data_IF_483108526197
#
_entry.id   IF_483108526197
#
_cell.length_a   1.000
_cell.length_b   1.000
_cell.length_c   1.000
_cell.angle_alpha   90.00
_cell.angle_beta   90.00
_cell.angle_gamma   90.00
#
_symmetry.space_group_name_H-M   'P 1'
#
loop_
_entity.id
_entity.type
_entity.pdbx_description
1 polymer ?
#
# COMPACT_ATOMS: atom_id res chain seq x y z
N UNK A 1 18.67 -16.44 -9.02
CA UNK A 1 18.62 -17.81 -8.32
C UNK A 1 18.79 -18.96 -8.68
N UNK A 2 18.89 -19.59 -10.13
CA UNK A 2 19.53 -20.94 -10.29
C UNK A 2 21.12 -21.11 -10.52
N UNK A 3 21.82 -19.86 -10.74
CA UNK A 3 23.29 -19.68 -10.34
C UNK A 3 23.58 -20.15 -8.57
N UNK A 4 22.78 -19.10 -7.94
CA UNK A 4 22.85 -19.08 -6.82
C UNK A 4 22.58 -20.23 -5.89
N UNK A 5 21.41 -21.20 -6.18
CA UNK A 5 21.09 -22.30 -5.89
C UNK A 5 22.07 -23.37 -6.36
N UNK A 6 23.21 -23.47 -7.40
CA UNK A 6 23.63 -24.25 -7.90
C UNK A 6 24.83 -24.46 -7.11
N UNK A 7 25.50 -23.08 -6.87
CA UNK A 7 26.25 -22.74 -6.21
C UNK A 7 26.61 -23.16 -4.42
N UNK A 8 25.21 -22.90 -4.05
CA UNK A 8 24.55 -23.33 -2.73
C UNK A 8 24.89 -24.79 -2.73
N UNK A 9 24.28 -25.65 -3.57
CA UNK A 9 24.10 -27.35 -3.82
C UNK A 9 25.66 -28.40 -3.51
N UNK A 10 26.78 -26.77 -4.42
CA UNK A 10 28.29 -27.56 -4.70
C UNK A 10 28.76 -27.46 -3.18
N UNK A 11 28.34 -26.14 -2.68
CA UNK A 11 29.14 -25.99 -1.14
C UNK A 11 28.43 -26.73 -0.59
N UNK A 12 26.91 -27.25 -0.28
CA UNK A 12 26.76 -28.17 0.74
C UNK A 12 26.63 -29.70 0.76
N UNK A 13 27.70 -29.83 -0.72
CA UNK A 13 28.50 -31.19 -0.94
C UNK A 13 26.91 -32.17 -1.24
N UNK A 14 25.95 -31.58 -1.66
CA UNK A 14 24.72 -32.37 -2.04
C UNK A 14 24.90 -32.66 -3.64
N UNK A 15 25.59 -32.07 -4.38
CA UNK A 15 25.56 -32.35 -6.02
C UNK A 15 27.50 -32.10 -6.34
N UNK A 16 28.16 -32.84 -6.82
CA UNK A 16 29.59 -33.10 -7.31
C UNK A 16 29.05 -33.12 -8.49
N UNK A 17 29.42 -32.03 -9.57
CA UNK A 17 29.68 -32.12 -11.07
C UNK A 17 30.98 -32.04 -11.46
N UNK A 18 31.61 -32.91 -12.46
CA UNK A 18 32.36 -32.59 -12.97
C UNK A 18 32.41 -31.08 -13.83
N UNK A 19 33.81 -30.70 -13.98
CA UNK A 19 33.71 -29.11 -15.14
C UNK A 19 33.25 -29.35 -16.46
N UNK A 20 33.09 -30.17 -17.00
CA UNK A 20 32.39 -30.86 -18.47
C UNK A 20 30.96 -31.08 -18.10
N UNK A 21 30.23 -31.08 -17.18
CA UNK A 21 28.75 -31.43 -16.62
C UNK A 21 28.26 -29.67 -16.15
N UNK A 22 29.08 -29.39 -15.69
CA UNK A 22 29.19 -27.64 -15.14
C UNK A 22 28.38 -26.88 -16.07
N UNK A 23 29.99 -27.00 -17.50
CA UNK A 23 30.05 -26.54 -18.28
C UNK A 23 28.49 -26.64 -19.07
N UNK A 24 28.42 -27.75 -19.43
CA UNK A 24 27.14 -28.40 -20.20
C UNK A 24 25.28 -27.50 -19.20
N UNK A 25 25.09 -27.70 -18.13
CA UNK A 25 24.44 -27.38 -17.14
C UNK A 25 24.60 -25.62 -17.08
N UNK A 26 25.38 -24.80 -17.17
CA UNK A 26 25.57 -23.32 -17.54
C UNK A 26 24.87 -23.04 -18.84
N UNK A 27 25.03 -24.17 -19.92
CA UNK A 27 24.73 -23.58 -21.28
C UNK A 27 23.49 -24.01 -21.20
N UNK A 28 23.01 -24.65 -20.75
CA UNK A 28 21.11 -25.28 -20.58
C UNK A 28 20.48 -24.02 -19.97
N UNK A 29 21.36 -23.80 -18.90
CA UNK A 29 20.51 -22.46 -17.72
C UNK A 29 21.03 -21.05 -18.97
N UNK A 30 21.54 -20.81 -19.43
CA UNK A 30 21.50 -20.02 -20.46
C UNK A 30 20.76 -19.86 -21.59
N UNK A 31 20.20 -21.02 -21.93
CA UNK A 31 19.10 -21.20 -23.37
C UNK A 31 18.11 -20.84 -22.93
N UNK A 32 17.25 -21.74 -21.26
CA UNK A 32 16.17 -21.65 -20.61
C UNK A 32 16.03 -19.91 -19.92
N UNK A 33 17.32 -19.65 -19.44
CA UNK A 33 16.74 -18.26 -19.39
C UNK A 33 16.65 -17.33 -20.59
N UNK A 34 17.31 -17.42 -21.60
CA UNK A 34 16.73 -16.70 -22.89
C UNK A 34 15.60 -17.11 -23.74
N UNK A 35 15.29 -17.89 -23.56
CA UNK A 35 13.83 -18.45 -23.90
C UNK A 35 12.91 -17.96 -22.68
N UNK A 36 13.30 -17.46 -21.44
CA UNK A 36 12.42 -16.98 -20.97
C UNK A 36 12.09 -15.65 -20.46
N UNK A 37 13.33 -15.04 -21.53
CA UNK A 37 13.81 -13.36 -21.26
C UNK A 37 13.25 -13.08 -22.65
N UNK A 38 12.93 -13.91 -23.76
CA UNK A 38 12.07 -13.25 -25.30
C UNK A 38 10.93 -14.23 -25.24
N UNK A 39 10.51 -14.71 -23.85
CA UNK A 39 8.93 -14.66 -23.99
C UNK A 39 8.40 -13.91 -22.65
N UNK A 40 8.69 -13.38 -22.10
CA UNK A 40 8.60 -12.54 -20.43
C UNK A 40 9.47 -11.16 -20.30
N UNK A 41 9.69 -10.74 -21.78
CA UNK A 41 10.41 -9.54 -21.37
C UNK A 41 11.31 -9.27 -20.34
N UNK A 42 12.15 -9.96 -19.86
CA UNK A 42 12.58 -9.96 -18.51
C UNK A 42 13.99 -9.17 -19.03
N UNK A 43 14.40 -7.92 -18.35
CA UNK A 43 16.06 -7.68 -18.43
C UNK A 43 16.86 -8.65 -17.86
N UNK A 44 17.83 -9.27 -18.45
CA UNK A 44 19.06 -9.97 -17.41
C UNK A 44 20.12 -8.94 -16.86
N UNK A 45 20.17 -7.99 -16.34
CA UNK A 45 20.89 -6.97 -16.03
C UNK A 45 20.28 -5.79 -14.54
N UNK A 46 20.90 -5.95 -14.02
CA UNK A 46 20.79 -4.70 -12.85
C UNK A 46 20.69 -3.30 -12.96
N UNK A 47 21.41 -3.10 -14.51
CA UNK A 47 21.04 -1.66 -15.05
C UNK A 47 20.01 -1.37 -15.91
N UNK A 48 19.36 -3.11 -16.41
CA UNK A 48 18.20 -2.78 -17.35
C UNK A 48 17.03 -2.52 -16.66
N UNK A 49 17.23 -3.64 -15.27
CA UNK A 49 16.29 -2.92 -14.03
C UNK A 49 15.98 -1.99 -14.03
N UNK A 50 17.15 -1.29 -13.22
CA UNK A 50 16.84 0.49 -12.97
C UNK A 50 16.46 1.38 -14.51
N UNK A 51 16.94 1.12 -15.49
CA UNK A 51 16.40 1.83 -17.00
C UNK A 51 14.73 1.38 -16.76
N UNK A 52 14.61 0.42 -16.50
CA UNK A 52 12.81 -0.43 -16.75
C UNK A 52 12.12 0.89 -15.47
N UNK A 53 12.63 0.79 -14.48
CA UNK A 53 11.97 1.47 -13.32
C UNK A 53 11.67 2.55 -13.92
N UNK A 54 13.15 3.67 -14.42
CA UNK A 54 13.47 4.88 -14.87
C UNK A 54 11.72 5.12 -15.98
N UNK A 55 12.33 3.96 -16.74
CA UNK A 55 10.84 4.08 -18.14
C UNK A 55 9.68 4.54 -17.57
N UNK A 56 9.24 2.86 -16.46
CA UNK A 56 8.09 2.99 -15.74
C UNK A 56 7.72 4.28 -15.12
N UNK A 57 8.63 5.20 -14.24
CA UNK A 57 8.58 6.45 -13.58
C UNK A 57 7.88 7.19 -14.69
N UNK A 58 8.89 7.52 -15.35
CA UNK A 58 8.76 8.88 -16.81
C UNK A 58 7.01 8.14 -17.45
N UNK A 59 7.13 7.43 -17.93
CA UNK A 59 5.77 6.55 -18.60
C UNK A 59 5.11 7.02 -17.59
N UNK A 60 4.86 6.60 -16.13
CA UNK A 60 3.36 6.93 -15.26
C UNK A 60 3.42 8.24 -14.81
N UNK A 61 4.88 8.94 -15.06
CA UNK A 61 4.47 10.53 -15.04
C UNK A 61 3.67 11.17 -16.04
N UNK A 62 4.43 11.09 -17.27
CA UNK A 62 4.01 11.12 -18.30
C UNK A 62 2.35 10.77 -18.24
N UNK A 63 1.95 9.59 -18.10
CA UNK A 63 0.33 9.60 -18.47
C UNK A 63 -0.46 10.02 -17.03
N UNK A 64 0.21 10.10 -16.13
CA UNK A 64 -0.57 11.18 -15.13
C UNK A 64 -0.90 12.64 -15.45
N UNK A 65 0.60 13.31 -16.05
CA UNK A 65 0.79 14.74 -16.80
C UNK A 65 -0.24 14.43 -17.76
N UNK A 66 -0.19 13.87 -18.50
CA UNK A 66 -1.27 14.39 -19.43
C UNK A 66 -3.32 13.88 -19.10
N UNK A 67 -3.22 13.13 -18.38
CA UNK A 67 -4.50 12.73 -17.56
C UNK A 67 -4.57 14.00 -16.90
N UNK A 68 -4.11 14.42 -15.44
CA UNK A 68 -4.36 15.88 -15.02
C UNK A 68 -4.31 17.03 -16.61
N UNK A 69 -3.45 17.38 -17.82
CA UNK A 69 -3.65 17.64 -18.37
C UNK A 69 -5.45 18.08 -19.28
N UNK A 70 -5.59 16.34 -20.06
CA UNK A 70 -6.79 16.58 -20.18
C UNK A 70 -8.05 16.75 -19.24
N UNK A 71 -7.59 16.59 -18.15
CA UNK A 71 -9.01 16.74 -16.68
C UNK A 71 -8.57 18.38 -16.52
N UNK A 72 -8.03 18.78 -16.47
CA UNK A 72 -7.98 20.64 -16.51
C UNK A 72 -8.51 20.92 -17.88
N UNK A 73 -7.95 20.65 -19.13
CA UNK A 73 -8.75 21.11 -20.28
C UNK A 73 -10.37 20.99 -20.29
N UNK A 74 -10.36 19.68 -20.03
CA UNK A 74 -12.17 19.55 -19.52
C UNK A 74 -12.95 20.22 -18.70
N UNK A 75 -12.07 20.66 -17.04
CA UNK A 75 -12.73 21.52 -16.64
C UNK A 75 -12.83 22.90 -16.95
N UNK A 76 -11.54 23.30 -17.23
CA UNK A 76 -11.84 24.87 -18.03
C UNK A 76 -13.03 24.99 -18.60
N UNK A 77 -13.11 24.02 -19.76
CA UNK A 77 -14.49 24.03 -21.02
C UNK A 77 -15.48 23.33 -20.58
N UNK A 78 -15.44 22.65 -18.96
CA UNK A 78 -16.88 22.08 -18.63
C UNK A 78 -18.16 23.03 -18.84
N UNK A 79 -17.96 24.07 -18.26
CA UNK A 79 -19.63 24.76 -18.09
C UNK A 79 -19.96 25.57 -19.50
N UNK A 80 -19.23 25.46 -20.28
CA UNK A 80 -19.66 25.82 -21.82
C UNK A 80 -20.39 24.71 -22.74
N UNK A 81 -20.56 23.44 -22.08
CA UNK A 81 -21.11 22.30 -22.83
C UNK A 81 -22.35 22.30 -22.22
N UNK A 82 -23.29 21.47 -23.01
CA UNK A 82 -24.97 21.68 -22.48
C UNK A 82 -25.14 20.33 -21.85
N UNK A 83 -26.06 20.27 -20.86
CA UNK A 83 -26.01 19.26 -19.78
C UNK A 83 -25.97 17.89 -20.90
N UNK A 84 -27.04 17.70 -22.03
CA UNK A 84 -26.57 16.75 -22.73
C UNK A 84 -25.43 16.00 -23.31
N UNK A 85 -24.56 17.15 -23.47
CA UNK A 85 -23.16 16.78 -23.85
C UNK A 85 -22.24 16.08 -22.86
N UNK A 86 -22.67 16.78 -21.82
CA UNK A 86 -21.93 16.79 -20.58
C UNK A 86 -22.01 15.16 -20.09
N UNK A 87 -23.48 14.75 -19.95
CA UNK A 87 -24.18 13.46 -19.68
C UNK A 87 -23.44 12.22 -20.34
N UNK A 88 -23.66 12.79 -21.83
CA UNK A 88 -22.82 11.71 -22.89
C UNK A 88 -21.14 11.92 -23.33
N UNK A 89 -20.17 12.75 -22.68
CA UNK A 89 -19.22 12.28 -22.64
C UNK A 89 -18.72 11.46 -21.01
N UNK A 90 -19.10 11.71 -19.71
CA UNK A 90 -19.36 11.52 -18.89
C UNK A 90 -19.50 9.67 -18.85
N UNK A 91 -20.51 9.49 -19.16
CA UNK A 91 -20.72 7.99 -19.57
C UNK A 91 -20.33 7.62 -20.70
N UNK A 92 -19.71 8.08 -22.01
CA UNK A 92 -19.08 7.89 -22.40
C UNK A 92 -17.44 6.84 -22.20
N UNK A 93 -16.79 8.43 -21.39
CA UNK A 93 -15.88 8.47 -20.90
C UNK A 93 -15.79 7.08 -20.13
N UNK A 94 -16.56 6.87 -19.25
CA UNK A 94 -16.35 5.67 -18.37
C UNK A 94 -16.54 4.17 -18.67
N UNK A 95 -17.64 4.06 -19.86
CA UNK A 95 -17.80 2.83 -20.36
C UNK A 95 -16.48 2.56 -21.30
N UNK A 96 -15.87 3.67 -22.31
CA UNK A 96 -14.96 3.51 -22.92
C UNK A 96 -13.51 2.88 -21.98
N UNK A 97 -13.41 3.86 -20.81
CA UNK A 97 -12.34 3.27 -19.99
C UNK A 97 -12.50 1.82 -19.38
N UNK A 98 -13.39 1.62 -19.31
CA UNK A 98 -14.09 -0.01 -18.69
C UNK A 98 -13.71 -1.16 -19.72
N UNK A 99 -14.17 -0.08 -20.97
CA UNK A 99 -14.10 -1.45 -22.44
C UNK A 99 -12.61 -1.28 -22.76
N UNK A 100 -11.59 -0.42 -22.86
CA UNK A 100 -10.13 -0.40 -22.87
C UNK A 100 -9.57 -1.26 -21.87
N UNK A 101 -10.10 -0.92 -20.53
CA UNK A 101 -9.41 -1.90 -19.45
C UNK A 101 -9.95 -3.56 -19.99
N UNK A 102 -10.74 -4.08 -20.47
CA UNK A 102 -11.09 -5.41 -20.47
C UNK A 102 -10.21 -5.78 -22.06
N UNK A 103 -10.46 -4.76 -23.16
CA UNK A 103 -9.59 -5.25 -24.16
C UNK A 103 -8.12 -5.16 -24.05
N UNK A 104 -7.17 -4.31 -23.38
CA UNK A 104 -5.89 -4.57 -23.25
C UNK A 104 -5.43 -5.24 -22.29
N UNK A 105 -6.35 -5.93 -21.21
CA UNK A 105 -6.51 -7.06 -20.50
C UNK A 105 -6.28 -8.34 -21.15
N UNK A 106 -7.45 -8.67 -22.23
CA UNK A 106 -6.83 -9.43 -23.07
C UNK A 106 -5.85 -9.79 -24.36
N UNK A 107 -4.99 -8.17 -24.13
CA UNK A 107 -3.73 -8.48 -25.43
C UNK A 107 -2.64 -8.45 -24.49
N UNK A 108 -2.43 -7.58 -22.88
CA UNK A 108 -1.12 -7.82 -22.13
C UNK A 108 -0.63 -8.88 -21.87
N UNK A 109 -0.02 -9.19 -22.50
CA UNK A 109 1.19 -10.63 -21.02
C UNK A 109 1.63 -9.74 -19.79
N UNK A 110 1.92 -8.86 -19.62
CA UNK A 110 2.83 -7.86 -18.88
C UNK A 110 1.90 -7.43 -17.46
N UNK A 111 0.20 -7.32 -17.78
CA UNK A 111 -0.15 -6.61 -16.83
C UNK A 111 -0.22 -5.68 -16.72
N UNK A 112 0.88 -4.92 -17.36
CA UNK A 112 1.35 -3.22 -16.89
C UNK A 112 0.41 -1.94 -17.24
N UNK A 113 0.05 -2.42 -18.63
CA UNK A 113 -0.71 -1.35 -20.09
C UNK A 113 -2.21 -1.48 -19.56
N UNK A 114 -2.70 -3.16 -18.95
CA UNK A 114 -3.81 -3.17 -18.25
C UNK A 114 -4.02 -2.10 -16.26
N UNK A 115 -2.98 -2.40 -15.94
CA UNK A 115 -2.83 -1.90 -14.68
C UNK A 115 -2.87 -0.25 -14.91
N UNK A 116 -2.64 0.76 -15.62
CA UNK A 116 -2.74 1.69 -16.58
C UNK A 116 -4.03 2.39 -17.09
N UNK A 117 -4.63 1.32 -17.91
CA UNK A 117 -6.16 1.54 -18.07
C UNK A 117 -7.06 1.29 -17.10
N UNK A 118 -6.83 0.63 -16.02
CA UNK A 118 -8.05 0.31 -15.08
C UNK A 118 -7.95 1.55 -13.69
N UNK A 119 -6.52 1.80 -13.75
CA UNK A 119 -6.67 3.06 -12.99
C UNK A 119 -7.10 4.48 -13.64
N UNK A 120 -7.04 4.88 -14.95
CA UNK A 120 -7.85 5.54 -15.55
C UNK A 120 -9.57 5.37 -15.68
N UNK A 121 -9.49 4.02 -15.83
CA UNK A 121 -11.70 3.52 -15.84
C UNK A 121 -11.87 4.30 -14.14
N UNK A 122 -10.87 3.67 -13.32
CA UNK A 122 -11.50 4.13 -12.29
C UNK A 122 -11.29 5.81 -12.00
N UNK A 123 -10.45 6.07 -12.18
CA UNK A 123 -10.46 7.66 -12.24
C UNK A 123 -11.75 8.47 -13.17
N UNK A 124 -12.18 8.33 -14.25
CA UNK A 124 -13.13 8.79 -14.65
C UNK A 124 -14.15 8.22 -14.18
N UNK A 125 -14.44 7.13 -13.17
CA UNK A 125 -15.91 6.61 -12.66
C UNK A 125 -15.96 7.51 -11.43
N UNK A 126 -15.09 7.59 -11.19
CA UNK A 126 -15.02 8.66 -10.00
C UNK A 126 -15.51 10.24 -10.68
N UNK A 127 -14.87 10.54 -11.13
CA UNK A 127 -15.20 12.03 -11.69
C UNK A 127 -16.76 11.93 -12.41
N UNK A 128 -16.92 11.15 -12.78
CA UNK A 128 -18.15 10.73 -13.69
C UNK A 128 -19.38 11.09 -12.36
N UNK A 129 -19.25 10.19 -11.41
CA UNK A 129 -20.29 10.41 -10.14
C UNK A 129 -19.87 11.62 -9.57
N UNK A 130 -19.08 12.14 -9.43
CA UNK A 130 -18.81 13.97 -9.07
C UNK A 130 -19.54 15.02 -9.34
N UNK A 131 -19.41 15.18 -10.88
CA UNK A 131 -19.94 15.34 -11.64
C UNK A 131 -21.26 15.52 -12.12
N UNK A 132 -21.67 14.16 -11.75
CA UNK A 132 -23.23 14.23 -12.00
C UNK A 132 -23.68 15.02 -10.85
N UNK A 133 -23.23 14.45 -9.64
CA UNK A 133 -23.76 15.30 -8.50
C UNK A 133 -23.23 16.65 -8.50
N UNK A 134 -22.68 17.31 -9.14
CA UNK A 134 -22.37 18.60 -9.92
C UNK A 134 -23.51 19.05 -10.62
N UNK A 135 -23.86 18.58 -11.32
CA UNK A 135 -24.42 18.94 -12.77
C UNK A 135 -26.17 18.60 -12.67
N UNK A 136 -26.61 17.97 -11.35
CA UNK A 136 -27.71 17.49 -10.94
C UNK A 136 -28.07 18.36 -9.54
N UNK A 137 -27.44 18.92 -8.63
CA UNK A 137 -26.65 19.74 -8.01
C UNK A 137 -27.50 18.42 -6.11
N UNK A 138 -26.94 17.37 -6.94
CA UNK A 138 -27.46 15.82 -5.32
C UNK A 138 -26.47 16.29 -4.35
N UNK A 139 -26.84 16.42 -3.30
CA UNK A 139 -26.37 16.81 -1.97
C UNK A 139 -25.17 15.70 -1.28
N UNK A 140 -24.19 16.32 -1.28
CA UNK A 140 -22.54 14.75 -1.45
C UNK A 140 -23.05 14.51 0.09
N UNK A 141 -22.75 13.02 -0.12
CA UNK A 141 -22.98 12.19 0.69
C UNK A 141 -22.03 10.83 0.57
N UNK A 142 -21.74 10.39 1.61
CA UNK A 142 -20.80 9.59 2.21
C UNK A 142 -20.99 7.96 1.10
N UNK A 143 -22.40 7.77 0.65
CA UNK A 143 -22.63 6.73 0.21
C UNK A 143 -22.30 6.86 -1.50
N UNK A 144 -21.28 7.89 -1.92
CA UNK A 144 -20.88 7.82 -2.93
C UNK A 144 -19.32 7.07 -2.65
N UNK A 145 -19.59 6.99 -1.68
CA UNK A 145 -17.71 5.94 -1.28
C UNK A 145 -18.42 4.52 -2.01
N UNK A 146 -19.53 3.75 -1.73
CA UNK A 146 -19.86 2.22 -1.92
C UNK A 146 -19.94 1.78 -3.62
N UNK A 147 -20.28 2.76 -4.56
CA UNK A 147 -20.35 2.39 -5.90
C UNK A 147 -18.75 2.66 -6.25
N UNK A 148 -17.85 3.64 -6.01
CA UNK A 148 -16.09 3.97 -6.07
C UNK A 148 -15.56 2.24 -5.38
N UNK A 149 -15.88 2.59 -4.22
CA UNK A 149 -15.87 0.89 -3.88
C UNK A 149 -16.09 -0.62 -4.72
N UNK A 150 -16.81 -0.89 -4.71
CA UNK A 150 -17.41 -1.59 -5.76
C UNK A 150 -16.95 -1.53 -7.15
N UNK A 151 -16.99 -0.81 -7.66
CA UNK A 151 -15.83 -0.89 -8.85
C UNK A 151 -14.97 -0.82 -9.17
N UNK A 152 -13.97 -0.43 -8.11
CA UNK A 152 -12.62 -0.45 -7.37
C UNK A 152 -12.11 -1.94 -7.30
N UNK A 153 -12.94 -2.44 -6.59
CA UNK A 153 -12.90 -4.19 -5.93
C UNK A 153 -13.09 -5.07 -7.12
N UNK A 154 -14.20 -4.65 -7.74
CA UNK A 154 -14.65 -5.82 -8.84
C UNK A 154 -13.14 -5.42 -10.21
N UNK A 155 -12.76 -4.33 -10.49
CA UNK A 155 -11.50 -4.07 -11.48
C UNK A 155 -10.15 -4.67 -10.92
N UNK A 156 -10.15 -4.65 -9.40
CA UNK A 156 -8.66 -5.35 -9.05
C UNK A 156 -9.35 -6.46 -8.94
N UNK A 157 -10.17 -6.89 -8.72
CA UNK A 157 -10.17 -8.96 -8.45
C UNK A 157 -10.28 -9.39 -10.13
N UNK A 158 -11.03 -8.80 -10.68
CA UNK A 158 -10.68 -8.98 -12.27
C UNK A 158 -9.32 -9.13 -13.25
N UNK A 159 -9.14 -8.01 -12.65
CA UNK A 159 -7.40 -7.43 -13.86
C UNK A 159 -6.36 -7.88 -12.74
N UNK A 160 -6.14 -8.43 -10.88
CA UNK A 160 -5.49 -8.53 -9.75
C UNK A 160 -4.51 -7.70 -10.18
N UNK A 161 -5.12 -6.09 -9.74
CA UNK A 161 -4.34 -5.26 -8.97
C UNK A 161 -4.73 -4.52 -7.62
N UNK A 162 -3.89 -4.96 -7.25
CA UNK A 162 -3.29 -4.69 -5.63
C UNK A 162 -3.52 -3.19 -5.59
N UNK A 163 -3.42 -1.99 -6.33
CA UNK A 163 -3.45 -0.71 -6.13
C UNK A 163 -5.20 -0.38 -5.78
N UNK A 164 -5.81 -0.94 -6.88
CA UNK A 164 -7.13 -0.73 -6.91
C UNK A 164 -8.02 -1.56 -5.92
N UNK A 165 -6.96 -2.65 -5.23
CA UNK A 165 -7.42 -2.99 -3.82
C UNK A 165 -7.29 -2.45 -2.80
N UNK A 166 -6.40 -1.40 -2.69
CA UNK A 166 -5.89 -0.58 -1.80
C UNK A 166 -7.11 0.63 -1.81
N UNK A 167 -7.29 1.52 -3.08
CA UNK A 167 -8.20 2.44 -3.28
C UNK A 167 -9.68 1.94 -2.84
N UNK A 168 -10.62 0.61 -3.13
CA UNK A 168 -11.77 -0.20 -3.37
C UNK A 168 -11.67 -0.08 -1.31
N UNK A 169 -10.53 -0.74 -0.40
CA UNK A 169 -11.01 -0.86 0.87
C UNK A 169 -10.65 0.24 1.51
N UNK A 170 -9.66 1.35 1.01
CA UNK A 170 -10.02 2.77 1.50
C UNK A 170 -11.24 3.49 1.27
N UNK A 171 -11.98 3.03 0.17
CA UNK A 171 -12.95 3.88 -0.19
C UNK A 171 -14.39 3.21 1.40
N UNK A 172 -14.27 1.72 1.42
CA UNK A 172 -14.68 1.13 2.76
C UNK A 172 -14.76 1.34 3.60
N UNK A 173 -13.34 2.08 4.27
CA UNK A 173 -12.92 2.14 5.39
C UNK A 173 -13.48 3.91 5.85
N UNK A 174 -13.47 4.64 4.74
CA UNK A 174 -13.80 5.69 4.48
C UNK A 174 -15.42 6.10 5.27
N UNK A 175 -16.26 4.66 4.45
CA UNK A 175 -17.71 4.77 4.36
C UNK A 175 -18.09 4.56 5.83
N UNK A 176 -17.64 3.39 6.23
CA UNK A 176 -17.70 2.72 7.84
C UNK A 176 -17.29 3.82 8.52
N UNK A 177 -16.15 4.44 8.64
CA UNK A 177 -15.65 5.31 9.23
C UNK A 177 -16.77 7.18 9.40
N UNK A 178 -17.69 6.93 8.06
CA UNK A 178 -18.37 8.01 8.23
C UNK A 178 -19.89 7.82 9.12
N UNK A 179 -20.11 6.40 8.67
CA UNK A 179 -21.30 5.97 8.97
C UNK A 179 -21.10 5.83 10.55
N UNK A 180 -20.67 5.17 11.18
CA UNK A 180 -19.98 5.30 12.52
C UNK A 180 -20.04 6.40 13.07
N UNK A 181 -19.41 7.81 12.56
CA UNK A 181 -19.40 8.97 12.83
C UNK A 181 -20.68 9.69 13.10
N UNK A 182 -21.94 9.09 11.56
CA UNK A 182 -23.12 9.82 12.06
C UNK A 182 -23.68 9.14 13.09
N UNK A 183 -23.81 8.08 13.71
CA UNK A 183 -24.44 7.66 14.76
C UNK A 183 -24.31 8.73 16.15
N UNK A 184 -22.76 9.42 15.82
CA UNK A 184 -22.70 10.32 17.46
C UNK A 184 -23.26 11.54 17.04
N UNK A 185 -23.61 11.94 15.56
CA UNK A 185 -24.70 13.29 15.17
C UNK A 185 -23.37 13.72 14.20
N UNK A 186 -22.23 13.34 13.99
CA UNK A 186 -21.45 14.10 13.00
C UNK A 186 -21.58 14.11 12.02
N UNK A 187 -21.57 15.18 11.21
CA UNK A 187 -21.55 15.00 9.53
C UNK A 187 -20.22 14.15 8.84
N UNK A 188 -20.60 13.76 7.75
CA UNK A 188 -20.02 12.67 7.12
C UNK A 188 -18.61 13.03 6.85
N UNK A 189 -18.22 14.85 6.39
CA UNK A 189 -16.92 14.96 5.86
C UNK A 189 -16.22 15.49 7.21
N UNK A 190 -16.44 15.09 8.22
CA UNK A 190 -16.05 15.54 10.15
C UNK A 190 -15.67 13.89 9.89
N UNK A 191 -15.64 12.88 9.76
CA UNK A 191 -15.40 11.30 9.88
C UNK A 191 -13.84 11.21 10.57
N UNK A 192 -13.06 12.43 10.35
CA UNK A 192 -11.93 12.44 10.66
C UNK A 192 -11.66 12.74 12.01
N UNK A 193 -12.35 13.56 12.61
CA UNK A 193 -12.85 14.25 13.90
C UNK A 193 -12.67 13.24 15.11
N UNK A 194 -13.16 11.87 14.60
CA UNK A 194 -13.14 10.87 15.46
C UNK A 194 -12.14 9.33 14.72
N UNK A 195 -11.10 9.56 14.89
CA UNK A 195 -10.19 8.50 14.37
C UNK A 195 -10.51 6.83 14.79
N UNK A 196 -11.08 6.71 16.02
CA UNK A 196 -11.54 5.68 16.66
C UNK A 196 -12.44 5.01 15.47
N UNK A 197 -13.06 5.45 14.67
CA UNK A 197 -14.47 5.22 13.69
C UNK A 197 -13.35 4.09 12.81
N UNK A 198 -12.46 3.90 13.00
CA UNK A 198 -11.58 3.26 11.56
C UNK A 198 -10.89 1.78 12.52
N UNK A 199 -10.88 1.82 13.89
CA UNK A 199 -10.77 0.75 14.42
C UNK A 199 -11.12 -0.59 14.26
N UNK A 200 -12.53 -0.58 14.46
CA UNK A 200 -13.43 -1.76 13.93
C UNK A 200 -13.62 -2.78 13.12
N UNK A 201 -13.37 -1.76 11.40
CA UNK A 201 -13.09 -2.53 10.78
C UNK A 201 -11.40 -2.36 10.05
N UNK A 202 -10.62 -1.84 10.88
CA UNK A 202 -9.36 -2.31 10.43
C UNK A 202 -8.67 -3.22 11.43
N UNK A 203 -9.44 -4.32 12.55
CA UNK A 203 -9.15 -5.91 12.30
C UNK A 203 -10.09 -6.49 11.53
N UNK A 204 -11.12 -6.50 11.29
CA UNK A 204 -11.96 -6.95 10.13
C UNK A 204 -11.35 -7.17 9.52
N UNK A 205 -10.41 -6.22 8.52
CA UNK A 205 -9.44 -6.05 7.10
C UNK A 205 -8.46 -6.76 7.69
N UNK A 206 -7.93 -6.93 8.47
CA UNK A 206 -6.42 -7.43 8.78
C UNK A 206 -6.65 -9.01 8.99
N UNK A 207 -7.85 -9.47 9.57
CA UNK A 207 -7.89 -11.04 9.97
C UNK A 207 -8.84 -11.33 8.70
N UNK A 208 -10.02 -10.43 7.69
CA UNK A 208 -10.37 -11.20 6.79
C UNK A 208 -9.65 -12.27 5.68
N UNK A 209 -8.30 -12.29 5.35
CA UNK A 209 -7.83 -12.76 4.55
C UNK A 209 -7.31 -14.55 5.35
N UNK A 210 -7.67 -14.37 6.31
CA UNK A 210 -7.61 -15.62 6.85
C UNK A 210 -8.48 -16.52 7.23
N UNK A 211 -9.82 -15.69 7.25
CA UNK A 211 -10.81 -16.44 6.76
C UNK A 211 -11.49 -17.16 5.28
N UNK A 212 -10.71 -16.02 4.26
CA UNK A 212 -11.22 -16.33 2.84
C UNK A 212 -9.86 -16.49 2.43
N UNK A 213 -9.77 -18.28 1.77
CA UNK A 213 -8.86 -18.48 0.80
C UNK A 213 -8.59 -18.05 -0.63
N UNK A 214 -7.78 -17.16 -0.94
CA UNK A 214 -7.12 -16.10 -1.82
C UNK A 214 -6.76 -17.37 -3.47
N UNK A 215 -6.92 -18.49 -2.77
CA UNK A 215 -6.68 -19.12 -4.27
C UNK A 215 -5.83 -18.67 -5.24
N UNK A 216 -6.31 -17.38 -6.19
CA UNK A 216 -6.11 -17.21 -7.27
C UNK A 216 -5.29 -15.64 -7.53
N UNK A 217 -5.26 -15.28 -5.97
CA UNK A 217 -4.47 -14.00 -5.81
C UNK A 217 -3.74 -14.07 -4.76
N UNK A 218 -2.69 -14.13 -4.81
CA UNK A 218 -2.10 -14.60 -3.45
C UNK A 218 -0.93 -13.53 -2.93
N UNK A 219 -1.32 -12.11 -4.14
CA UNK A 219 -0.81 -11.33 -3.10
C UNK A 219 -1.98 -9.46 -2.98
N UNK A 220 -3.12 -10.74 -2.97
CA UNK A 220 -4.46 -9.73 -2.07
C UNK A 220 -4.00 -9.78 -0.89
N UNK A 221 -3.93 -11.24 0.14
CA UNK A 221 -3.95 -11.22 1.90
C UNK A 221 -2.98 -10.12 2.04
N UNK A 222 -1.51 -9.79 1.30
CA UNK A 222 -0.81 -9.01 2.27
C UNK A 222 -1.06 -7.45 2.29
N UNK A 223 -1.94 -6.95 0.96
CA UNK A 223 -3.03 -6.24 0.58
C UNK A 223 -3.77 -5.40 2.17
N UNK A 224 -4.73 -6.77 2.31
CA UNK A 224 -5.68 -6.41 3.32
C UNK A 224 -4.94 -6.23 4.50
N UNK A 225 -3.90 -6.84 4.76
CA UNK A 225 -3.29 -7.21 5.98
C UNK A 225 -3.04 -5.82 6.46
N UNK A 226 -1.86 -5.03 5.28
CA UNK A 226 -1.23 -3.52 4.98
C UNK A 226 -2.76 -2.23 5.12
N UNK A 227 -3.81 -2.50 4.84
CA UNK A 227 -5.00 -1.55 4.60
C UNK A 227 -5.01 -1.64 6.29
N UNK A 228 -5.71 -2.82 6.60
CA UNK A 228 -6.00 -3.00 8.34
C UNK A 228 -4.94 -2.75 8.82
N UNK A 229 -3.58 -2.86 8.97
CA UNK A 229 -2.11 -2.20 10.18
C UNK A 229 -2.64 -0.68 10.17
N UNK A 230 -2.81 -0.09 8.40
CA UNK A 230 -2.61 1.10 8.89
C UNK A 230 -3.49 2.04 8.99
N UNK A 231 -5.17 1.49 8.87
CA UNK A 231 -6.11 1.87 9.39
C UNK A 231 -6.23 1.51 10.99
N UNK A 232 -5.50 0.43 11.61
CA UNK A 232 -5.43 0.55 12.77
C UNK A 232 -4.35 1.88 13.77
N UNK A 233 -3.39 1.75 13.16
CA UNK A 233 -2.15 2.43 13.44
C UNK A 233 -1.99 3.70 13.58
N UNK A 234 -2.83 4.54 11.88
CA UNK A 234 -2.75 5.86 11.99
C UNK A 234 -3.67 6.57 12.88
N UNK A 235 -4.82 6.10 13.56
CA UNK A 235 -5.76 6.28 14.26
C UNK A 235 -5.32 6.65 15.49
N UNK A 236 -3.95 5.18 16.04
CA UNK A 236 -3.35 5.46 17.14
C UNK A 236 -2.60 6.65 17.65
N UNK A 237 -1.53 6.66 16.14
CA UNK A 237 -1.23 7.34 15.79
C UNK A 237 -1.44 9.15 16.19
N UNK A 238 -2.73 9.46 15.41
CA UNK A 238 -3.64 10.86 15.87
C UNK A 238 -3.64 10.98 17.30
N UNK A 239 -4.45 10.34 17.60
CA UNK A 239 -5.11 9.97 19.13
C UNK A 239 -3.66 10.39 19.94
N UNK A 240 -2.35 9.83 19.87
CA UNK A 240 -1.63 9.49 20.65
C UNK A 240 -0.94 11.24 20.79
N UNK A 241 -0.91 11.94 19.45
CA UNK A 241 -0.84 13.19 20.02
C UNK A 241 -1.65 14.70 20.08
N UNK A 242 -3.01 13.92 19.83
CA UNK A 242 -4.20 14.71 19.70
C UNK A 242 -5.75 13.94 20.47
N UNK A 243 -5.51 13.98 21.86
CA UNK A 243 -6.29 13.06 22.49
C UNK A 243 -7.64 14.00 22.55
N UNK A 244 -7.96 14.98 21.87
CA UNK A 244 -9.58 15.62 21.86
C UNK A 244 -10.46 14.51 21.18
N UNK A 245 -10.14 14.06 20.12
CA UNK A 245 -10.52 13.31 19.40
C UNK A 245 -11.55 12.08 19.90
N UNK A 246 -10.85 11.67 20.73
CA UNK A 246 -11.58 10.13 21.88
C UNK A 246 -13.00 10.25 21.97
N UNK A 247 -13.18 9.54 22.24
CA UNK A 247 -14.77 8.97 22.69
C UNK A 247 -14.85 9.12 24.57
N UNK A 248 -13.51 8.84 24.72
CA UNK A 248 -13.67 8.06 26.00
C UNK A 248 -13.07 9.54 26.71
N UNK A 249 -14.07 9.51 28.15
CA UNK A 249 -14.43 10.64 28.76
C UNK A 249 -12.90 10.48 29.47
N UNK A 250 -11.73 10.94 29.40
CA UNK A 250 -10.92 10.94 30.29
C UNK A 250 -10.05 12.32 29.77
N UNK A 251 -9.20 13.07 30.56
CA UNK A 251 -8.16 14.31 30.25
C UNK A 251 -7.78 14.16 28.66
N UNK A 252 -7.49 14.59 27.85
CA UNK A 252 -6.90 14.67 26.79
C UNK A 252 -5.76 13.83 26.93
N UNK A 253 -4.69 14.57 28.22
CA UNK A 253 -3.21 13.85 28.28
C UNK A 253 -3.61 12.82 28.80
N UNK A 254 -4.55 12.17 29.84
CA UNK A 254 -4.33 10.47 29.51
C UNK A 254 -4.49 10.14 28.43
N UNK A 255 -5.51 10.25 27.29
CA UNK A 255 -5.55 9.48 26.00
C UNK A 255 -4.24 9.64 25.36
N UNK A 256 -4.11 11.00 25.11
CA UNK A 256 -2.31 10.85 24.68
C UNK A 256 -1.33 9.50 25.00
N UNK A 257 -1.49 9.70 26.43
CA UNK A 257 -0.51 8.60 26.87
C UNK A 257 -0.66 7.28 26.65
N UNK A 258 -2.01 6.88 26.83
CA UNK A 258 -2.72 5.95 26.73
C UNK A 258 -2.72 5.09 24.99
N UNK A 259 -2.97 6.22 23.98
CA UNK A 259 -2.34 5.76 22.49
C UNK A 259 -1.35 5.78 22.09
N UNK A 260 -0.17 6.16 22.80
CA UNK A 260 1.31 6.49 22.70
C UNK A 260 1.92 4.97 23.18
N UNK A 261 0.96 4.29 24.09
CA UNK A 261 1.31 3.10 24.92
C UNK A 261 1.19 2.15 24.13
N UNK A 262 -0.13 2.23 23.76
CA UNK A 262 -0.68 1.42 22.90
C UNK A 262 -0.15 1.00 21.29
N UNK A 263 0.12 2.09 20.71
CA UNK A 263 0.88 2.46 19.89
C UNK A 263 2.34 1.46 19.63
N UNK A 264 2.92 2.15 20.54
CA UNK A 264 3.92 1.46 20.78
C UNK A 264 3.73 -0.78 20.50
N UNK A 265 3.10 -0.58 21.94
CA UNK A 265 2.21 -2.61 21.65
C UNK A 265 1.36 -2.88 20.68
N UNK A 266 1.29 -2.16 19.91
CA UNK A 266 0.13 -2.94 18.84
C UNK A 266 1.44 -2.69 17.67
N UNK A 267 2.34 -1.72 17.46
CA UNK A 267 3.41 -2.10 16.57
C UNK A 267 4.52 -3.13 16.97
N UNK A 268 4.86 -2.94 18.16
CA UNK A 268 5.59 -4.33 18.07
C UNK A 268 4.81 -5.62 18.28
N UNK A 269 3.84 -5.88 18.46
CA UNK A 269 2.88 -6.92 18.54
C UNK A 269 2.57 -7.38 16.85
N UNK A 270 2.76 -6.19 16.24
CA UNK A 270 2.33 -6.60 14.36
C UNK A 270 3.69 -6.94 13.92
N UNK A 271 4.75 -6.72 14.54
CA UNK A 271 6.15 -6.84 14.23
C UNK A 271 6.53 -8.49 14.76
N UNK A 272 6.26 -8.80 16.01
CA UNK A 272 6.11 -10.18 16.79
C UNK A 272 4.95 -10.93 15.64
N UNK A 273 3.96 -10.50 15.25
CA UNK A 273 2.91 -11.61 14.42
C UNK A 273 3.41 -11.69 12.83
N UNK A 274 3.69 -10.74 12.68
CA UNK A 274 4.61 -10.79 11.27
C UNK A 274 5.55 -11.49 11.33
N UNK A 275 6.55 -11.88 12.24
CA UNK A 275 7.81 -12.86 12.28
C UNK A 275 7.26 -14.48 12.43
N UNK A 276 6.09 -14.10 13.23
CA UNK A 276 5.57 -15.72 13.60
C UNK A 276 5.52 -16.39 12.44
N UNK A 277 4.19 -15.54 11.33
CA UNK A 277 3.58 -16.33 10.13
C UNK A 277 4.07 -15.77 9.14
N UNK A 278 5.73 -15.16 8.86
CA UNK A 278 6.39 -15.01 8.17
C UNK A 278 5.85 -14.10 6.82
N UNK A 279 5.05 -12.77 7.67
CA UNK A 279 4.44 -11.71 6.83
C UNK A 279 5.44 -10.50 6.83
N UNK A 280 6.01 -9.98 5.70
CA UNK A 280 7.03 -9.35 5.09
C UNK A 280 6.38 -7.92 5.44
N UNK A 281 5.42 -7.78 4.89
CA UNK A 281 4.20 -6.93 4.71
C UNK A 281 3.93 -5.91 6.53
N UNK A 282 3.37 -7.24 7.55
CA UNK A 282 3.09 -7.10 8.85
C UNK A 282 4.18 -6.41 9.59
N UNK A 283 5.11 -7.04 8.76
CA UNK A 283 6.64 -6.63 9.84
C UNK A 283 6.78 -5.13 9.90
N UNK A 284 7.44 -5.24 8.42
CA UNK A 284 7.53 -3.63 7.89
C UNK A 284 6.45 -2.69 7.96
N UNK A 285 5.16 -3.38 7.95
CA UNK A 285 4.37 -2.25 8.47
C UNK A 285 4.70 -1.99 10.17
N UNK A 286 4.36 -2.88 10.86
CA UNK A 286 4.86 -2.84 12.21
C UNK A 286 6.29 -1.62 12.74
N UNK A 287 7.64 -2.32 12.08
CA UNK A 287 8.74 -1.45 12.20
C UNK A 287 8.52 -0.05 11.49
N UNK A 288 7.92 0.28 10.59
CA UNK A 288 7.50 1.69 10.30
C UNK A 288 6.75 2.23 11.28
N UNK A 289 5.49 1.62 11.89
CA UNK A 289 5.07 3.08 12.93
C UNK A 289 5.43 2.74 13.86
N UNK A 290 6.46 1.35 14.49
CA UNK A 290 7.03 1.91 15.97
C UNK A 290 8.21 2.83 15.22
N UNK A 291 8.97 3.14 14.97
CA UNK A 291 10.09 3.97 14.35
C UNK A 291 9.48 5.36 14.16
N UNK A 292 7.80 5.54 13.63
CA UNK A 292 7.53 6.89 13.31
C UNK A 292 6.87 7.10 15.44
N UNK A 293 6.44 6.49 16.02
CA UNK A 293 5.71 6.30 17.76
C UNK A 293 7.36 7.13 18.44
N UNK A 294 8.48 6.33 17.84
CA UNK A 294 9.63 6.50 18.42
C UNK A 294 9.91 7.86 18.22
N UNK A 295 10.14 8.17 16.98
CA UNK A 295 9.94 9.70 16.38
C UNK A 295 9.02 10.48 17.03
N UNK A 296 7.97 10.59 17.17
CA UNK A 296 7.41 11.50 18.09
C UNK A 296 7.81 11.80 19.16
N UNK A 297 7.95 10.30 19.77
CA UNK A 297 8.44 10.23 21.31
C UNK A 297 9.37 11.42 21.54
N UNK A 298 10.34 11.03 21.05
CA UNK A 298 11.78 11.94 21.02
C UNK A 298 11.77 12.99 20.65
N UNK A 299 10.45 13.93 19.52
CA UNK A 299 9.85 14.94 19.42
C UNK A 299 9.47 15.95 20.50
N UNK A 300 9.12 15.10 21.25
CA UNK A 300 8.19 15.35 22.18
C UNK A 300 8.68 15.97 23.65
N UNK A 301 10.43 15.10 23.59
CA UNK A 301 11.03 15.52 24.36
C UNK A 301 11.99 16.20 24.24
N UNK A 302 12.85 16.27 23.25
CA UNK A 302 14.04 16.79 22.77
C UNK A 302 13.85 17.88 22.10
N UNK A 303 12.91 18.02 21.51
CA UNK A 303 12.62 19.49 19.86
C UNK A 303 12.76 20.81 20.55
N UNK A 304 11.99 20.93 21.80
CA UNK A 304 11.99 23.08 22.17
C UNK A 304 13.07 22.88 23.07
N UNK A 305 13.67 21.56 23.56
CA UNK A 305 15.23 21.32 24.90
C UNK A 305 16.07 21.02 24.12
N UNK A 306 16.57 21.52 23.00
CA UNK A 306 17.91 21.29 22.26
C UNK A 306 17.92 21.86 20.96
N UNK A 307 19.06 22.51 20.52
CA UNK A 307 19.10 22.62 19.08
C UNK A 307 19.04 22.06 18.13
N UNK A 308 18.52 22.07 16.93
CA UNK A 308 17.79 21.10 15.94
C UNK A 308 19.27 20.08 15.55
N UNK A 309 20.07 20.73 15.27
CA UNK A 309 21.02 19.79 15.07
C UNK A 309 21.64 18.69 15.78
N UNK A 310 21.59 19.01 17.34
CA UNK A 310 21.85 18.23 18.51
C UNK A 310 20.88 17.16 18.29
N UNK A 311 19.47 17.32 18.38
CA UNK A 311 18.43 16.67 18.31
C UNK A 311 18.31 15.85 16.76
N UNK A 312 19.12 16.03 15.70
CA UNK A 312 19.51 14.78 14.94
C UNK A 312 20.32 13.89 14.99
N UNK A 313 21.45 14.33 15.67
CA UNK A 313 22.36 13.83 16.14
C UNK A 313 22.35 13.10 17.03
N UNK A 314 21.35 12.99 17.88
CA UNK A 314 21.11 12.20 18.99
C UNK A 314 20.52 11.13 18.45
N UNK A 315 19.57 11.47 17.46
CA UNK A 315 18.58 10.35 16.64
C UNK A 315 19.76 9.85 15.98
N UNK A 316 20.81 9.79 15.47
CA UNK A 316 21.59 9.27 14.79
C UNK A 316 22.62 8.46 15.73
N UNK A 317 23.03 8.51 16.48
CA UNK A 317 23.86 8.15 17.65
C UNK A 317 23.02 6.85 18.05
N UNK A 318 22.03 6.94 18.56
CA UNK A 318 20.52 6.18 19.04
C UNK A 318 20.33 5.14 17.89
N UNK A 319 19.63 5.67 16.18
CA UNK A 319 19.92 4.33 15.49
C UNK A 319 21.38 3.59 15.44
N UNK A 320 22.49 4.22 15.81
CA UNK A 320 23.69 3.55 15.47
C UNK A 320 23.67 2.85 16.98
N UNK A 321 23.36 3.05 17.60
CA UNK A 321 23.72 2.03 19.37
C UNK A 321 22.78 0.88 19.00
N UNK A 322 22.00 1.44 18.14
CA UNK A 322 20.21 0.17 18.07
C UNK A 322 21.02 -0.58 17.35
N UNK A 323 21.63 -0.63 16.57
CA UNK A 323 22.32 -1.46 15.71
C UNK A 323 23.45 -2.36 15.65
N UNK A 324 24.25 -1.42 16.65
CA UNK A 324 25.61 -2.58 17.34
C UNK A 324 24.91 -3.65 18.14
N UNK A 325 23.75 -3.38 19.01
CA UNK A 325 22.92 -3.96 20.19
C UNK A 325 22.32 -5.01 19.16
N UNK A 326 21.68 -4.84 18.23
CA UNK A 326 21.36 -6.05 17.45
C UNK A 326 21.99 -7.09 16.38
N UNK A 327 23.29 -6.49 16.26
CA UNK A 327 24.45 -6.45 15.73
C UNK A 327 25.17 -7.80 16.94
N UNK A 328 25.58 -7.40 18.06
CA UNK A 328 25.73 -8.29 19.23
C UNK A 328 24.82 -9.27 19.68
N UNK A 329 23.63 -8.78 19.64
CA UNK A 329 22.55 -10.10 20.08
C UNK A 329 22.25 -11.08 18.56
N UNK A 330 22.45 -10.84 17.48
CA UNK A 330 22.72 -11.32 16.34
C UNK A 330 23.94 -12.53 16.97
N UNK A 331 25.60 -12.04 17.18
CA UNK A 331 26.31 -12.55 17.20
C UNK A 331 26.10 -13.86 18.32
N UNK A 332 25.60 -13.12 19.47
CA UNK A 332 25.45 -14.09 20.55
C UNK A 332 23.95 -15.35 20.51
N UNK A 333 23.46 -15.27 19.47
CA UNK A 333 22.55 -16.30 18.90
C UNK A 333 22.93 -17.25 18.21
N UNK A 334 24.27 -16.75 17.26
CA UNK A 334 24.61 -17.40 15.80
C UNK A 334 25.78 -18.65 17.20
N UNK A 335 26.42 -17.90 18.36
CA UNK A 335 27.43 -18.57 18.89
C UNK A 335 26.50 -19.64 19.82
N UNK A 336 25.33 -19.02 20.43
CA UNK A 336 24.63 -20.46 21.59
C UNK A 336 24.13 -22.04 20.31
N UNK A 337 24.20 -21.29 18.96
CA UNK A 337 23.26 -22.33 18.20
C UNK A 337 24.45 -23.55 17.92
N UNK A 338 25.58 -23.36 17.90
CA UNK A 338 26.44 -24.06 17.44
C UNK A 338 27.58 -25.27 19.20
N UNK A 339 26.50 -25.07 20.28
CA UNK A 339 26.67 -25.95 21.09
C UNK A 339 25.91 -26.61 21.50
#
# INVERSE_FOLDING_TARGET
MFRTELARLEVEGALTLSEAQAQGLRAHHDTVLAGLAQSFDIDRDVRGKQLSWGMRIASFLGALALAASVFFLFYQFWGLFQEPAQVAILVGASLAGFGLTLWVQGRDSTGYFTKLAALVAFACFVLNIVMFGQIFNITPSDKALLPWAAYALLLAYVCDLRLLLVAGLLCIVGFVAARVGTWSGMYWIHFGERPENFIPLSFVLFLLPQFVRHRRHEEFPPTYRLVGLVSLLLPVLVLGNWGGGSYVPWSDKAIEHFYQVAGFALSAGAVWLGLRWQWTETTNGGIVFFVIFLFNKFFDWWWQTMPKYLFFLVIGLAAVLLLLVIKRMRRAFAESGTA
#
